data_IF_993579319797
#
_entry.id   IF_993579319797
#
_cell.length_a   1.000
_cell.length_b   1.000
_cell.length_c   1.000
_cell.angle_alpha   90.00
_cell.angle_beta   90.00
_cell.angle_gamma   90.00
#
_symmetry.space_group_name_H-M   'P 1'
#
loop_
_entity.id
_entity.type
_entity.pdbx_description
1 polymer ?
#
# COMPACT_ATOMS: atom_id res chain seq x y z
N UNK A 1 -10.18 -18.55 15.74
CA UNK A 1 -11.57 -18.66 15.99
C UNK A 1 -12.02 -19.74 14.52
N UNK A 2 -11.79 -18.39 13.56
CA UNK A 2 -12.28 -18.98 12.51
C UNK A 2 -12.28 -20.68 11.51
N UNK A 3 -10.77 -20.64 11.52
CA UNK A 3 -10.17 -21.64 10.96
C UNK A 3 -10.40 -22.98 11.71
N UNK A 4 -10.12 -22.69 12.83
CA UNK A 4 -10.50 -23.92 13.74
C UNK A 4 -12.05 -24.94 13.83
N UNK A 5 -13.15 -23.44 13.69
CA UNK A 5 -14.72 -23.59 13.68
C UNK A 5 -14.45 -24.24 11.93
N UNK A 6 -13.80 -23.79 10.84
CA UNK A 6 -14.37 -24.48 9.53
C UNK A 6 -13.26 -25.74 9.59
N UNK A 7 -12.53 -26.52 10.02
CA UNK A 7 -12.05 -27.35 10.61
C UNK A 7 -12.70 -28.46 10.48
N UNK A 8 -13.67 -28.15 12.07
CA UNK A 8 -14.40 -29.01 12.78
C UNK A 8 -15.86 -28.82 12.06
N UNK A 9 -16.58 -27.90 11.54
CA UNK A 9 -17.71 -28.38 10.38
C UNK A 9 -17.07 -29.00 9.54
N UNK A 10 -15.90 -29.20 8.73
CA UNK A 10 -15.54 -29.87 7.82
C UNK A 10 -14.96 -31.73 8.44
N UNK A 11 -15.24 -31.63 9.58
CA UNK A 11 -15.25 -32.94 10.31
C UNK A 11 -16.51 -33.52 10.12
N UNK A 12 -16.98 -32.51 10.54
CA UNK A 12 -18.81 -33.20 11.16
C UNK A 12 -19.16 -33.10 9.69
N UNK A 13 -19.29 -32.94 8.74
CA UNK A 13 -19.53 -33.16 7.04
C UNK A 13 -18.43 -34.13 6.95
N UNK A 14 -17.69 -34.75 6.81
CA UNK A 14 -16.92 -35.74 6.70
C UNK A 14 -17.37 -37.22 7.81
N UNK A 15 -18.62 -36.73 8.92
CA UNK A 15 -18.95 -37.88 9.43
C UNK A 15 -18.01 -38.51 10.50
N UNK A 16 -16.55 -37.79 10.60
CA UNK A 16 -15.49 -37.62 11.49
C UNK A 16 -15.94 -37.38 13.06
N UNK A 17 -17.32 -36.78 13.13
CA UNK A 17 -17.41 -35.81 14.18
C UNK A 17 -18.97 -35.87 13.66
N UNK A 18 -19.91 -36.71 15.41
CA UNK A 18 -21.23 -36.79 15.69
C UNK A 18 -21.55 -35.04 15.87
N UNK A 19 -22.59 -34.82 14.49
CA UNK A 19 -23.66 -33.98 15.04
C UNK A 19 -24.23 -33.67 16.08
N UNK A 20 -23.97 -32.96 16.55
CA UNK A 20 -24.54 -32.60 17.97
C UNK A 20 -24.10 -33.00 19.60
N UNK A 21 -23.07 -33.56 19.03
CA UNK A 21 -22.13 -33.38 20.26
C UNK A 21 -21.63 -32.39 20.85
N UNK A 22 -21.69 -31.90 21.92
CA UNK A 22 -21.06 -30.61 22.77
C UNK A 22 -20.36 -29.47 21.69
N UNK A 23 -20.85 -28.54 20.70
CA UNK A 23 -20.41 -27.84 20.01
C UNK A 23 -19.33 -26.97 20.79
N UNK A 24 -17.96 -27.69 20.92
CA UNK A 24 -17.07 -26.25 21.42
C UNK A 24 -16.79 -24.99 21.30
N UNK A 25 -17.56 -24.51 20.40
CA UNK A 25 -17.63 -23.30 19.83
C UNK A 25 -18.70 -22.48 20.38
N UNK A 26 -19.85 -23.28 20.88
CA UNK A 26 -21.07 -22.63 21.59
C UNK A 26 -21.22 -21.74 22.70
N UNK A 27 -20.08 -21.79 23.38
CA UNK A 27 -19.56 -20.44 24.44
C UNK A 27 -18.70 -19.75 24.17
N UNK A 28 -17.80 -19.74 22.94
CA UNK A 28 -16.83 -19.14 22.49
C UNK A 28 -16.98 -17.95 21.45
N UNK A 29 -16.41 -17.14 22.00
CA UNK A 29 -16.40 -15.57 21.28
C UNK A 29 -16.21 -16.30 19.88
N UNK A 30 -17.05 -16.23 18.64
CA UNK A 30 -16.45 -15.82 16.69
C UNK A 30 -16.76 -14.79 16.32
N UNK A 31 -17.09 -13.73 17.19
CA UNK A 31 -16.89 -12.98 16.31
C UNK A 31 -15.88 -11.98 15.74
N UNK A 32 -15.86 -10.52 14.89
CA UNK A 32 -14.96 -10.16 14.40
C UNK A 32 -15.11 -9.03 15.44
N UNK A 33 -13.76 -8.72 16.36
CA UNK A 33 -13.62 -7.71 16.79
C UNK A 33 -13.32 -6.43 15.69
N UNK A 34 -14.06 -5.68 15.78
CA UNK A 34 -13.71 -4.07 15.12
C UNK A 34 -11.94 -3.64 15.18
N UNK A 35 -11.75 -4.32 14.04
CA UNK A 35 -9.88 -3.75 14.20
C UNK A 35 -9.71 -2.46 14.00
N UNK A 36 -8.78 -1.72 14.90
CA UNK A 36 -9.02 -0.78 15.28
C UNK A 36 -8.41 0.07 14.04
N UNK A 37 -8.85 1.52 13.76
CA UNK A 37 -8.50 2.50 12.27
C UNK A 37 -7.04 2.58 12.34
N UNK A 38 -6.74 1.96 11.15
CA UNK A 38 -5.19 1.41 10.88
C UNK A 38 -4.81 2.53 9.64
N UNK A 39 -5.18 3.86 9.31
CA UNK A 39 -5.56 4.78 8.21
C UNK A 39 -5.00 6.46 8.76
N UNK A 40 -4.04 6.16 8.30
CA UNK A 40 -3.80 8.03 8.34
C UNK A 40 -4.33 8.81 7.31
N UNK A 41 -5.17 9.59 8.45
CA UNK A 41 -5.67 10.89 7.48
C UNK A 41 -4.48 11.48 7.28
N UNK A 42 -5.41 12.45 5.94
CA UNK A 42 -4.74 13.51 5.32
C UNK A 42 -3.38 14.30 5.58
N UNK A 43 -3.55 14.52 7.16
CA UNK A 43 -2.73 15.96 7.39
C UNK A 43 -1.66 15.06 8.23
N UNK A 44 -1.89 13.23 8.74
CA UNK A 44 -0.38 12.99 8.95
C UNK A 44 0.14 12.19 7.73
N UNK A 45 -0.68 11.71 6.61
CA UNK A 45 0.26 11.39 5.68
C UNK A 45 1.00 12.66 4.85
N UNK A 46 0.49 13.75 5.21
CA UNK A 46 1.64 14.97 4.58
C UNK A 46 2.71 15.07 5.24
N UNK A 47 2.68 15.04 6.65
CA UNK A 47 3.68 14.76 7.56
C UNK A 47 4.35 14.19 7.69
N UNK A 48 4.01 12.56 7.41
CA UNK A 48 5.16 11.81 6.42
C UNK A 48 6.01 11.88 5.26
N UNK A 49 5.10 12.50 4.18
CA UNK A 49 5.42 13.07 2.96
C UNK A 49 6.28 14.42 3.20
N UNK A 50 6.15 15.02 4.29
CA UNK A 50 7.05 16.54 4.56
C UNK A 50 8.47 16.30 5.54
N UNK A 51 8.86 14.54 5.54
CA UNK A 51 9.72 14.83 6.16
C UNK A 51 11.02 15.46 5.27
N UNK A 52 12.55 15.58 5.73
CA UNK A 52 13.70 16.22 5.22
C UNK A 52 13.27 15.04 3.87
N UNK A 53 13.69 14.09 3.73
CA UNK A 53 12.79 12.84 2.73
C UNK A 53 13.05 13.88 1.16
N UNK A 54 11.90 14.35 1.59
CA UNK A 54 11.09 15.07 0.04
C UNK A 54 12.02 15.97 -0.86
N UNK A 55 12.86 16.66 0.39
CA UNK A 55 13.75 17.73 -0.11
C UNK A 55 14.96 16.94 -0.69
N UNK A 56 15.17 16.03 -0.13
CA UNK A 56 16.07 14.70 -1.02
C UNK A 56 16.03 14.45 -2.04
N UNK A 57 14.54 14.32 -2.31
CA UNK A 57 14.54 13.99 -3.69
C UNK A 57 14.05 15.03 -4.55
N UNK A 58 13.71 15.78 -4.17
CA UNK A 58 13.49 16.99 -5.34
C UNK A 58 14.57 17.42 -5.69
N UNK A 59 16.63 17.35 -5.15
CA UNK A 59 17.25 17.47 -5.20
C UNK A 59 17.72 16.81 -5.91
N UNK A 60 17.41 15.92 -6.20
CA UNK A 60 18.25 14.46 -6.83
C UNK A 60 19.45 13.71 -5.55
N UNK A 61 19.47 14.24 -4.10
CA UNK A 61 20.17 13.51 -3.45
C UNK A 61 20.04 12.20 -2.91
N UNK A 62 21.12 10.87 -2.91
CA UNK A 62 20.85 10.04 -2.38
C UNK A 62 21.96 9.94 -1.28
N UNK A 63 21.89 9.97 -0.11
CA UNK A 63 22.55 9.69 0.90
C UNK A 63 23.58 8.31 0.93
N UNK A 64 24.76 8.69 0.72
CA UNK A 64 25.67 7.74 0.78
C UNK A 64 25.89 6.35 2.09
N UNK A 65 25.22 5.78 1.84
CA UNK A 65 25.78 4.80 2.54
C UNK A 65 25.90 5.16 4.24
N UNK A 66 24.54 5.46 4.84
CA UNK A 66 24.56 5.69 6.30
C UNK A 66 23.10 5.03 6.75
N UNK A 67 22.36 5.28 8.00
CA UNK A 67 21.31 4.71 8.47
C UNK A 67 20.19 5.43 7.88
N UNK A 68 20.39 6.98 7.50
CA UNK A 68 19.50 7.91 6.67
C UNK A 68 19.04 7.24 5.16
N UNK A 69 19.91 6.15 4.64
CA UNK A 69 19.57 5.53 3.13
C UNK A 69 18.87 4.60 3.33
N UNK A 70 18.64 3.89 4.19
CA UNK A 70 17.49 2.74 4.98
C UNK A 70 16.06 3.20 5.18
N UNK A 71 16.26 4.37 5.75
CA UNK A 71 15.08 5.13 6.05
C UNK A 71 14.50 6.19 5.06
N UNK A 72 15.18 6.50 4.08
CA UNK A 72 14.85 7.19 2.73
C UNK A 72 14.15 6.25 1.87
N UNK A 73 15.36 4.97 1.55
CA UNK A 73 14.32 4.03 0.83
C UNK A 73 12.92 3.44 1.06
N UNK A 74 13.02 3.29 2.41
CA UNK A 74 11.75 2.99 3.00
C UNK A 74 10.34 4.28 2.94
N UNK A 75 10.97 5.47 3.33
CA UNK A 75 9.77 6.59 2.88
C UNK A 75 9.50 6.67 1.28
N UNK A 76 10.71 6.24 0.18
CA UNK A 76 10.08 6.62 -1.00
C UNK A 76 9.11 5.28 -1.31
N UNK A 77 9.45 4.23 -1.09
CA UNK A 77 8.22 2.55 -1.24
C UNK A 77 7.14 2.64 -0.63
N UNK A 78 7.19 3.57 0.55
CA UNK A 78 5.72 3.77 1.07
C UNK A 78 4.80 4.85 0.40
N UNK A 79 5.52 6.46 -0.09
CA UNK A 79 5.40 7.04 -0.46
C UNK A 79 4.74 6.39 -2.22
N UNK A 80 5.26 5.51 -2.84
CA UNK A 80 5.22 5.37 -3.90
C UNK A 80 3.77 4.25 -4.04
N UNK A 81 3.68 3.66 -2.79
CA UNK A 81 2.50 2.58 -2.44
C UNK A 81 0.92 3.63 -2.74
N UNK A 82 1.30 4.48 -1.48
CA UNK A 82 -0.12 5.53 -1.28
C UNK A 82 -0.42 6.24 -2.99
N UNK A 83 0.61 6.60 -3.38
CA UNK A 83 0.23 7.60 -4.65
C UNK A 83 0.02 6.69 -5.83
N UNK A 84 0.40 5.17 -5.83
CA UNK A 84 -0.12 4.34 -6.78
C UNK A 84 -1.19 3.61 -6.16
N UNK A 85 -2.69 4.17 -5.61
CA UNK A 85 -4.05 4.00 -5.43
C UNK A 85 -3.64 3.06 -4.16
N UNK A 86 -2.69 2.74 -3.07
CA UNK A 86 -2.29 1.95 -1.95
C UNK A 86 -2.01 0.74 -2.48
N UNK A 87 -1.04 0.79 -3.66
CA UNK A 87 -0.34 -0.27 -4.60
C UNK A 87 -0.12 -1.52 -2.98
N UNK A 88 -0.29 -2.37 -3.51
CA UNK A 88 0.28 -3.86 -2.33
C UNK A 88 1.70 -3.69 -2.11
N UNK A 89 2.37 -4.00 -0.88
CA UNK A 89 4.07 -4.11 -1.00
C UNK A 89 4.21 -5.40 -1.94
N UNK A 90 3.43 -6.48 -1.70
CA UNK A 90 3.82 -7.75 -2.78
C UNK A 90 3.72 -7.17 -3.93
N UNK A 91 2.59 -6.55 -4.37
CA UNK A 91 2.50 -6.13 -5.85
C UNK A 91 3.75 -5.04 -6.01
N UNK A 92 4.45 -4.29 -5.30
CA UNK A 92 5.29 -3.24 -5.28
C UNK A 92 6.97 -4.23 -5.65
N UNK A 93 7.15 -5.31 -4.58
CA UNK A 93 8.35 -6.32 -4.88
C UNK A 93 8.43 -6.83 -6.05
N UNK A 94 7.18 -7.12 -6.32
CA UNK A 94 6.74 -7.64 -8.16
C UNK A 94 6.94 -7.19 -8.96
N UNK A 95 7.26 -6.13 -8.60
CA UNK A 95 6.40 -4.86 -10.27
C UNK A 95 7.78 -4.72 -11.18
N UNK A 96 7.58 -5.02 -12.10
CA UNK A 96 8.77 -5.09 -13.49
C UNK A 96 8.22 -3.51 -14.29
N UNK A 97 9.78 -3.76 -14.91
CA UNK A 97 9.64 -2.25 -15.67
C UNK A 97 8.82 -2.80 -17.10
N UNK A 98 8.66 -3.43 -17.50
CA UNK A 98 7.96 -4.44 -18.53
C UNK A 98 6.39 -3.82 -18.35
N UNK A 99 5.98 -3.67 -17.14
CA UNK A 99 4.66 -3.39 -16.43
C UNK A 99 4.26 -1.99 -16.59
N UNK A 100 5.14 -1.20 -16.92
CA UNK A 100 4.78 0.72 -17.54
C UNK A 100 4.93 0.88 -18.72
N UNK A 101 3.98 1.12 -19.68
CA UNK A 101 4.10 1.27 -20.91
C UNK A 101 3.23 2.48 -21.10
N UNK A 102 3.82 3.99 -21.80
CA UNK A 102 2.73 5.20 -21.96
C UNK A 102 2.67 5.75 -20.74
N UNK A 103 3.53 5.49 -19.77
CA UNK A 103 2.84 6.26 -18.40
C UNK A 103 1.58 5.44 -17.44
N UNK A 104 1.96 4.44 -18.01
CA UNK A 104 0.40 3.69 -17.19
C UNK A 104 1.68 2.94 -16.28
N UNK A 105 1.28 2.32 -15.32
CA UNK A 105 1.38 0.57 -14.75
C UNK A 105 0.12 -0.01 -15.08
N UNK A 106 0.31 -1.45 -15.30
CA UNK A 106 -0.37 -1.78 -15.79
C UNK A 106 0.26 -3.64 -15.19
N UNK A 107 -0.88 -3.94 -13.95
CA UNK A 107 -0.12 -5.64 -13.62
C UNK A 107 -1.52 -6.34 -12.89
N UNK A 108 -1.49 -7.38 -12.51
CA UNK A 108 -2.42 -8.20 -12.04
C UNK A 108 -1.85 -8.65 -10.62
N UNK A 109 -3.27 -8.02 -9.84
CA UNK A 109 -2.67 -8.57 -8.08
C UNK A 109 -2.31 -9.48 -7.72
N UNK A 110 -1.56 -9.75 -6.65
CA UNK A 110 -0.82 -11.08 -6.26
C UNK A 110 -1.98 -11.96 -5.51
N UNK A 111 -2.67 -10.67 -4.79
CA UNK A 111 -3.76 -11.47 -3.74
C UNK A 111 -4.92 -12.14 -4.55
N UNK A 112 -5.53 -11.13 -5.38
CA UNK A 112 -6.55 -11.49 -6.05
C UNK A 112 -7.09 -11.62 -7.54
N UNK A 113 -5.93 -11.63 -8.26
CA UNK A 113 -5.82 -11.71 -9.55
C UNK A 113 -6.16 -11.09 -10.70
N UNK A 114 -7.22 -9.34 -10.18
CA UNK A 114 -7.47 -8.57 -10.58
C UNK A 114 -6.71 -7.17 -11.18
N UNK A 115 -6.94 -7.20 -12.59
CA UNK A 115 -6.42 -5.85 -13.16
C UNK A 115 -6.34 -4.69 -12.74
N UNK A 116 -5.26 -4.27 -12.36
CA UNK A 116 -4.88 -2.80 -11.83
C UNK A 116 -3.78 -2.01 -13.35
N UNK A 117 -4.87 -0.60 -13.43
CA UNK A 117 -4.26 0.27 -14.06
C UNK A 117 -4.03 1.62 -13.31
N UNK A 118 -2.78 2.32 -13.20
CA UNK A 118 -2.37 2.97 -12.48
C UNK A 118 -1.84 4.55 -13.54
N UNK A 119 -1.96 5.63 -13.72
CA UNK A 119 -1.29 6.22 -14.03
C UNK A 119 0.24 6.86 -13.32
N UNK A 120 1.34 6.70 -14.06
CA UNK A 120 2.64 7.24 -13.32
C UNK A 120 2.45 8.89 -13.29
N UNK A 121 2.24 9.46 -11.88
CA UNK A 121 2.53 10.49 -12.11
C UNK A 121 4.10 11.14 -11.64
N UNK A 122 4.49 12.93 -11.86
CA UNK A 122 5.79 12.77 -11.75
C UNK A 122 6.58 12.72 -10.64
N UNK A 123 5.64 12.71 -9.67
CA UNK A 123 6.45 12.32 -7.99
C UNK A 123 6.43 10.50 -8.10
N UNK A 124 5.65 9.90 -8.66
CA UNK A 124 5.89 8.44 -8.86
C UNK A 124 7.32 8.00 -9.87
N UNK A 125 6.99 8.94 -11.27
CA UNK A 125 8.42 9.12 -11.65
C UNK A 125 9.55 9.71 -10.91
N UNK A 126 9.77 10.32 -10.40
CA UNK A 126 10.93 10.71 -9.70
C UNK A 126 11.37 9.70 -8.53
N UNK A 127 10.39 9.25 -7.82
CA UNK A 127 10.64 7.87 -7.21
C UNK A 127 11.36 6.85 -7.49
N UNK A 128 10.67 6.33 -8.63
CA UNK A 128 10.98 5.52 -10.17
C UNK A 128 12.64 5.77 -10.37
N UNK A 129 12.82 6.84 -11.15
CA UNK A 129 14.08 7.26 -11.27
C UNK A 129 15.06 7.07 -10.34
N UNK A 130 14.72 7.59 -8.98
CA UNK A 130 15.59 7.82 -7.77
C UNK A 130 16.27 6.28 -7.49
N UNK A 131 15.68 5.15 -7.94
CA UNK A 131 16.32 4.03 -7.59
C UNK A 131 16.92 3.38 -9.01
N UNK A 132 16.86 4.12 -10.28
CA UNK A 132 17.50 3.58 -11.40
C UNK A 132 18.95 3.37 -11.37
N UNK A 133 19.70 3.74 -10.78
CA UNK A 133 21.12 3.08 -10.52
C UNK A 133 20.99 1.77 -9.85
N UNK A 134 20.07 1.61 -8.66
CA UNK A 134 20.51 0.04 -8.04
C UNK A 134 19.29 -1.05 -9.12
N UNK A 135 18.97 -0.58 -9.95
CA UNK A 135 18.16 -1.79 -10.56
C UNK A 135 18.68 -1.64 -11.89
N UNK A 136 19.22 -1.08 -12.45
CA UNK A 136 20.02 -1.01 -14.06
C UNK A 136 19.89 -2.22 -14.42
N UNK A 137 20.51 -3.37 -13.96
CA UNK A 137 20.32 -5.22 -14.39
C UNK A 137 19.38 -5.82 -13.69
N UNK A 138 18.19 -5.53 -13.30
CA UNK A 138 17.16 -5.84 -12.35
C UNK A 138 16.07 -5.62 -13.37
N UNK A 139 14.96 -6.34 -13.63
CA UNK A 139 13.85 -6.54 -14.69
C UNK A 139 12.68 -5.90 -13.28
N UNK A 140 13.24 -5.60 -12.35
CA UNK A 140 12.25 -4.60 -11.10
C UNK A 140 12.69 -3.59 -11.34
N UNK A 141 11.22 -2.84 -11.24
CA UNK A 141 11.01 -1.16 -11.01
C UNK A 141 11.85 -0.92 -9.63
N UNK A 142 11.88 -1.74 -8.80
CA UNK A 142 12.32 -1.59 -6.90
C UNK A 142 13.65 -2.76 -6.50
N UNK A 143 14.37 -1.72 -6.20
CA UNK A 143 15.32 -2.95 -5.58
C UNK A 143 15.20 -3.75 -4.06
N UNK A 144 13.91 -4.64 -4.24
CA UNK A 144 13.35 -5.22 -3.18
C UNK A 144 13.60 -6.70 -3.47
N UNK A 145 13.49 -7.26 -4.59
CA UNK A 145 14.04 -8.84 -5.27
C UNK A 145 15.06 -8.21 -6.15
N UNK A 146 16.37 -8.80 -5.74
CA UNK A 146 18.24 -8.97 -6.61
C UNK A 146 18.62 -9.81 -7.42
N UNK A 147 17.69 -10.86 -6.94
CA UNK A 147 17.82 -12.05 -7.46
C UNK A 147 16.63 -13.18 -7.59
N UNK A 148 16.38 -13.17 -9.33
CA UNK A 148 15.27 -14.10 -9.18
C UNK A 148 15.88 -15.82 -9.33
N UNK A 149 15.69 -16.48 -8.34
CA UNK A 149 15.83 -17.70 -8.26
C UNK A 149 15.25 -18.75 -7.05
N UNK A 150 15.23 -19.56 -6.42
CA UNK A 150 14.53 -20.07 -5.28
C UNK A 150 14.27 -19.10 -3.80
N UNK A 151 15.12 -18.22 -3.61
CA UNK A 151 15.49 -17.63 -2.47
C UNK A 151 14.54 -16.20 -2.88
N UNK A 152 13.81 -15.97 -4.10
CA UNK A 152 12.49 -14.76 -4.63
C UNK A 152 11.69 -14.59 -3.31
N UNK A 153 10.65 -15.50 -2.81
CA UNK A 153 10.07 -15.51 -1.72
C UNK A 153 10.62 -14.53 -0.47
N UNK A 154 11.77 -15.68 -0.25
CA UNK A 154 12.30 -15.12 1.11
C UNK A 154 13.12 -13.70 1.05
N UNK A 155 13.43 -12.84 -0.17
CA UNK A 155 14.01 -11.68 -0.07
C UNK A 155 13.04 -10.79 -0.21
N UNK A 156 11.55 -11.60 -0.86
CA UNK A 156 10.15 -10.49 -0.42
C UNK A 156 9.66 -10.45 1.47
N UNK A 157 9.92 -11.70 1.83
CA UNK A 157 9.38 -11.75 3.32
C UNK A 157 10.39 -10.79 4.61
N UNK A 158 11.69 -11.10 3.99
CA UNK A 158 12.68 -10.13 4.87
C UNK A 158 12.74 -8.87 4.39
N UNK A 159 12.31 -8.08 3.22
CA UNK A 159 12.09 -6.78 3.01
C UNK A 159 11.02 -6.76 3.27
N UNK A 160 9.75 -7.07 3.63
CA UNK A 160 8.66 -6.94 4.18
C UNK A 160 9.01 -6.12 5.20
N UNK A 161 9.51 -7.30 6.69
CA UNK A 161 9.78 -7.08 8.13
C UNK A 161 10.44 -6.33 7.92
N UNK A 162 11.63 -5.47 7.26
CA UNK A 162 12.34 -4.63 7.02
C UNK A 162 11.51 -3.59 7.09
N UNK A 163 10.82 -3.56 5.98
CA UNK A 163 9.66 -2.34 5.56
C UNK A 163 9.21 -1.65 6.87
N UNK A 164 8.48 -2.92 7.12
CA UNK A 164 7.84 -2.38 8.69
C UNK A 164 8.10 -2.41 9.77
N UNK A 165 9.66 -2.66 10.11
CA UNK A 165 10.24 -1.96 11.47
C UNK A 165 10.52 -0.29 11.00
N UNK A 166 11.51 0.01 9.61
CA UNK A 166 11.59 0.95 9.38
C UNK A 166 10.20 2.27 9.42
N UNK A 167 9.23 1.94 9.00
CA UNK A 167 7.94 2.93 9.02
C UNK A 167 7.22 2.97 10.35
N UNK A 168 7.58 1.53 11.20
CA UNK A 168 7.23 2.31 13.14
C UNK A 168 8.56 3.75 13.30
N UNK A 169 9.62 3.47 12.64
CA UNK A 169 10.45 4.96 12.86
C UNK A 169 10.28 5.77 12.16
N UNK A 170 9.89 5.78 11.12
CA UNK A 170 9.28 7.20 9.84
C UNK A 170 7.99 7.33 10.72
N UNK A 171 7.22 6.71 11.96
CA UNK A 171 5.69 7.24 12.37
C UNK A 171 6.48 7.83 13.11
N UNK A 172 7.19 7.77 14.02
CA UNK A 172 7.82 8.52 15.12
C UNK A 172 8.59 9.71 14.63
N UNK A 173 8.93 9.81 13.82
CA UNK A 173 9.96 11.06 13.03
C UNK A 173 8.79 12.41 12.52
N UNK A 174 7.67 11.49 12.02
CA UNK A 174 6.51 12.25 11.40
C UNK A 174 5.92 12.80 12.54
N UNK A 175 5.82 12.48 13.65
CA UNK A 175 4.74 12.69 14.73
C UNK A 175 3.68 12.44 14.99
N UNK A 176 3.62 10.99 14.42
CA UNK A 176 2.27 9.77 14.37
C UNK A 176 2.43 9.06 15.15
N UNK A 177 1.26 9.23 16.29
CA UNK A 177 1.29 8.35 17.44
C UNK A 177 -0.03 6.91 17.15
N UNK A 178 0.37 6.16 15.79
CA UNK A 178 0.16 5.12 14.86
C UNK A 178 1.03 4.08 14.48
N UNK A 179 1.23 2.64 14.88
CA UNK A 179 1.94 1.77 14.19
C UNK A 179 1.59 1.75 12.53
N UNK A 180 3.01 2.40 12.14
CA UNK A 180 2.87 2.44 10.46
C UNK A 180 3.08 0.67 10.37
N UNK A 181 2.78 -0.01 8.63
CA UNK A 181 2.94 -0.89 8.05
C UNK A 181 2.42 -0.58 6.61
N UNK A 182 3.19 -1.45 5.89
CA UNK A 182 3.12 -1.58 4.28
C UNK A 182 1.43 -1.66 3.84
N UNK A 183 0.61 -2.14 4.74
CA UNK A 183 -0.89 -2.06 4.62
C UNK A 183 -1.69 -0.66 4.74
N UNK A 184 -0.78 0.49 5.98
CA UNK A 184 -1.30 1.42 5.54
C UNK A 184 -1.48 2.17 4.72
N UNK A 185 -0.21 2.78 3.82
CA UNK A 185 -0.83 2.78 2.44
C UNK A 185 -1.87 2.76 1.59
N UNK A 186 -2.86 1.58 1.78
CA UNK A 186 -4.13 1.59 1.37
C UNK A 186 -5.17 1.46 2.10
N UNK A 187 -5.04 1.55 3.56
CA UNK A 187 -6.04 2.13 4.35
C UNK A 187 -6.09 3.50 4.20
N UNK A 188 -4.99 4.46 3.98
CA UNK A 188 -5.13 5.76 4.35
C UNK A 188 -5.61 6.02 2.86
N UNK A 189 -4.77 5.33 1.50
CA UNK A 189 -5.96 5.98 0.23
C UNK A 189 -7.32 5.81 0.17
N UNK A 190 -7.82 4.45 0.81
CA UNK A 190 -9.26 4.10 0.62
C UNK A 190 -9.88 5.30 1.84
N UNK A 191 -9.35 5.34 2.77
CA UNK A 191 -10.23 6.39 3.74
C UNK A 191 -10.28 7.82 3.65
N UNK A 192 -8.95 8.40 2.75
CA UNK A 192 -9.33 9.75 2.42
C UNK A 192 -10.11 9.87 0.96
N UNK A 193 -9.94 8.66 -0.22
CA UNK A 193 -10.84 8.91 -0.96
C UNK A 193 -12.61 8.92 -0.95
N UNK A 194 -12.53 8.08 0.24
CA UNK A 194 -13.95 8.16 1.07
C UNK A 194 -14.21 9.39 1.50
N UNK A 195 -13.73 10.16 1.82
CA UNK A 195 -13.61 11.69 2.71
C UNK A 195 -13.53 12.73 2.06
N UNK A 196 -13.58 11.97 0.59
CA UNK A 196 -14.01 13.15 -0.77
C UNK A 196 -14.45 12.58 -1.43
N UNK A 197 -16.05 11.83 -0.85
CA UNK A 197 -17.10 10.93 -1.17
C UNK A 197 -16.74 10.64 -2.35
N UNK A 198 -15.48 9.63 -2.99
CA UNK A 198 -15.69 8.94 -3.87
C UNK A 198 -16.52 7.86 -3.91
N UNK A 199 -16.89 7.76 -4.92
CA UNK A 199 -17.93 6.07 -4.96
C UNK A 199 -17.38 5.09 -3.79
N UNK A 200 -18.13 4.61 -3.33
CA UNK A 200 -17.56 2.89 -2.67
C UNK A 200 -16.85 2.14 -3.86
N UNK A 201 -18.07 2.17 -4.29
CA UNK A 201 -17.27 0.91 -6.24
C UNK A 201 -16.60 1.45 -6.81
N UNK A 202 -16.11 2.74 -6.96
CA UNK A 202 -14.56 3.16 -7.49
C UNK A 202 -13.37 2.90 -6.33
N UNK A 203 -13.53 3.02 -4.99
CA UNK A 203 -12.87 3.14 -4.39
C UNK A 203 -12.43 1.16 -4.26
N UNK A 204 -13.67 0.56 -4.44
CA UNK A 204 -13.22 -0.77 -4.59
C UNK A 204 -12.66 -1.55 -6.12
N UNK A 205 -12.94 -0.99 -6.83
CA UNK A 205 -12.20 -0.92 -8.08
C UNK A 205 -10.32 -0.56 -7.94
N UNK A 206 -11.04 0.58 -7.73
CA UNK A 206 -9.41 0.94 -7.45
C UNK A 206 -8.25 0.21 -6.95
N UNK A 207 -8.56 -0.46 -5.33
CA UNK A 207 -8.09 -1.77 -4.43
C UNK A 207 -8.19 -2.86 -5.16
N UNK A 208 -8.48 -3.10 -6.62
CA UNK A 208 -8.43 -4.12 -7.37
C UNK A 208 -9.68 -5.60 -6.82
N UNK A 209 -10.61 -5.07 -6.74
CA UNK A 209 -11.81 -5.70 -6.07
C UNK A 209 -12.87 -5.53 -6.69
N UNK A 210 -12.80 -5.63 -8.23
CA UNK A 210 -13.83 -5.64 -9.28
C UNK A 210 -14.58 -7.16 -9.24
N UNK A 211 -16.00 -7.20 -9.18
CA UNK A 211 -17.10 -8.00 -9.11
C UNK A 211 -16.72 -8.45 -10.87
N UNK A 212 -16.72 -9.51 -11.27
CA UNK A 212 -16.80 -9.81 -12.54
C UNK A 212 -18.41 -8.73 -13.39
N UNK A 213 -18.86 -8.39 -12.97
CA UNK A 213 -19.72 -7.44 -13.57
C UNK A 213 -19.45 -6.12 -14.14
N UNK A 214 -18.19 -5.42 -13.61
CA UNK A 214 -17.35 -4.52 -13.73
C UNK A 214 -16.89 -4.50 -15.55
N UNK A 215 -17.31 -4.41 -16.10
CA UNK A 215 -16.79 -5.14 -18.13
C UNK A 215 -15.40 -3.94 -18.10
N UNK A 216 -15.66 -2.92 -17.90
CA UNK A 216 -14.37 -2.15 -18.32
C UNK A 216 -14.03 -1.06 -16.75
N UNK A 217 -12.54 -1.33 -16.73
CA UNK A 217 -11.68 -0.37 -15.78
C UNK A 217 -11.99 1.01 -16.43
N UNK A 218 -12.70 2.07 -15.54
CA UNK A 218 -12.48 3.22 -16.20
C UNK A 218 -11.34 4.30 -15.31
N UNK A 219 -10.25 4.21 -16.07
CA UNK A 219 -9.28 4.63 -15.16
C UNK A 219 -9.16 5.93 -15.44
N UNK A 220 -9.92 6.41 -16.20
CA UNK A 220 -9.96 8.01 -16.27
C UNK A 220 -10.63 8.53 -14.69
N UNK A 221 -11.47 7.76 -14.43
CA UNK A 221 -12.66 8.25 -13.13
C UNK A 221 -11.26 7.89 -11.65
N UNK A 222 -10.88 6.41 -12.25
CA UNK A 222 -10.40 6.27 -11.17
C UNK A 222 -8.37 6.79 -10.65
N UNK A 223 -8.00 7.47 -12.01
CA UNK A 223 -7.35 7.91 -12.11
C UNK A 223 -7.50 9.60 -11.28
N UNK A 224 -8.43 10.36 -11.76
CA UNK A 224 -9.22 11.78 -11.19
C UNK A 224 -9.07 11.72 -9.31
N UNK A 225 -10.09 10.19 -9.24
CA UNK A 225 -9.94 9.61 -7.53
C UNK A 225 -8.80 9.88 -6.90
N UNK A 226 -7.70 8.98 -7.45
CA UNK A 226 -5.98 9.56 -7.23
C UNK A 226 -5.67 10.75 -7.06
N UNK A 227 -6.01 11.64 -7.87
CA UNK A 227 -5.53 13.19 -8.38
C UNK A 227 -5.97 13.84 -6.93
N UNK A 228 -7.62 13.73 -6.61
CA UNK A 228 -8.16 14.16 -5.19
C UNK A 228 -7.72 13.55 -4.19
N UNK A 229 -7.05 13.06 -3.89
CA UNK A 229 -6.89 11.75 -2.97
C UNK A 229 -4.99 12.75 -2.67
N UNK A 230 -4.65 12.85 -3.40
CA UNK A 230 -2.88 12.81 -3.64
C UNK A 230 -2.94 14.64 -3.43
N UNK A 231 -3.60 15.27 -4.19
CA UNK A 231 -4.13 16.90 -3.79
C UNK A 231 -4.15 17.43 -2.39
N UNK A 232 -5.01 16.35 -1.82
CA UNK A 232 -5.85 16.80 -0.57
C UNK A 232 -4.39 16.65 0.07
N UNK A 233 -3.60 15.66 0.10
CA UNK A 233 -2.65 15.76 1.12
C UNK A 233 -1.50 16.08 0.68
N UNK A 234 -1.17 17.06 -0.51
CA UNK A 234 -0.38 18.68 -0.52
C UNK A 234 -1.10 19.27 -0.06
N UNK A 235 -1.85 19.82 0.03
CA UNK A 235 -2.38 21.04 0.38
C UNK A 235 -2.78 21.33 1.85
N UNK A 236 -3.29 20.52 2.70
CA UNK A 236 -3.48 20.91 3.78
C UNK A 236 -2.27 21.32 5.01
N UNK A 237 -0.93 21.85 3.65
CA UNK A 237 0.57 22.71 4.44
C UNK A 237 0.86 23.60 3.59
N UNK A 238 0.53 24.18 2.65
CA UNK A 238 0.56 25.81 2.39
C UNK A 238 -0.21 26.48 3.56
N UNK A 239 0.64 27.06 4.17
CA UNK A 239 -0.02 28.00 5.47
C UNK A 239 -0.53 28.68 4.13
N UNK A 240 -1.37 28.64 4.56
CA UNK A 240 -2.99 30.02 4.13
C UNK A 240 -3.14 31.14 4.19
N UNK A 241 -2.29 32.15 3.18
CA UNK A 241 -2.82 33.55 3.40
C UNK A 241 -3.87 33.93 4.22
N UNK A 242 -2.87 34.68 5.55
CA UNK A 242 -4.16 35.05 5.87
C UNK A 242 -4.86 35.89 5.35
N UNK A 243 -6.34 35.69 5.43
CA UNK A 243 -7.49 36.71 4.50
C UNK A 243 -7.12 38.09 5.54
N UNK A 244 -6.99 38.88 5.38
CA UNK A 244 -6.92 40.49 6.19
C UNK A 244 -8.53 40.55 6.08
N UNK A 245 -8.97 40.87 7.18
CA UNK A 245 -10.66 41.60 7.26
C UNK A 245 -9.65 43.02 7.21
#
# INVERSE_FOLDING_TARGET
>A
MRNLRAIYRKAIEEGLVEEGRKNPFRHVFTGVYKTQKRALDASQMQRLQNLDYNLWLEQGVCPVQTRPSAMYTSWRLFTFCFHARGMSFVDLAYLKKENITNGVIRYYRKKTGGLIEVRVTSLMQDIIDSFAKETVNSPYVFPIITRQDKYTRLQYENALYLQNRRLKKLAKEAGINMALSTHVSRHSWASIAKSRDTPLWVISEGLGHSSEKVTYTDLSRLDRANEEVCALVKRIGSPGTHAAF
#
